data_IF_223082793897
#
_entry.id   IF_223082793897
#
_cell.length_a   1.000
_cell.length_b   1.000
_cell.length_c   1.000
_cell.angle_alpha   90.00
_cell.angle_beta   90.00
_cell.angle_gamma   90.00
#
_symmetry.space_group_name_H-M   'P 1'
#
loop_
_entity.id
_entity.type
_entity.pdbx_description
1 polymer ?
#
# COMPACT_ATOMS: atom_id res chain seq x y z
N UNK A 1 27.17 28.29 77.91
CA UNK A 1 26.70 27.33 77.97
C UNK A 1 26.87 26.32 77.11
N UNK A 2 27.38 25.17 77.14
CA UNK A 2 28.08 24.34 76.55
C UNK A 2 26.55 22.77 76.35
N UNK A 3 26.31 22.97 75.08
CA UNK A 3 25.81 21.50 75.42
C UNK A 3 26.72 20.17 74.34
N UNK A 4 27.00 19.16 75.10
CA UNK A 4 27.63 17.94 74.29
C UNK A 4 27.49 17.32 73.06
N UNK A 5 28.25 16.99 72.33
CA UNK A 5 27.69 16.17 71.09
C UNK A 5 27.52 14.53 71.85
N UNK A 6 26.88 13.98 71.25
CA UNK A 6 26.65 12.59 71.00
C UNK A 6 26.72 11.59 69.76
N UNK A 7 27.89 11.06 69.59
CA UNK A 7 28.09 10.56 68.66
C UNK A 7 27.53 9.13 68.50
N UNK A 8 26.62 9.11 67.10
CA UNK A 8 26.15 7.90 67.08
C UNK A 8 26.65 6.94 66.50
N UNK A 9 27.03 5.57 66.87
CA UNK A 9 28.08 4.75 65.68
C UNK A 9 26.77 3.90 65.10
N UNK A 10 27.27 3.57 63.63
CA UNK A 10 26.45 2.78 62.84
C UNK A 10 26.13 1.33 63.23
N UNK A 11 25.32 1.15 63.26
CA UNK A 11 25.13 -0.67 63.02
C UNK A 11 24.70 -1.33 61.77
N UNK A 12 25.52 -2.07 61.42
CA UNK A 12 25.76 -2.61 60.44
C UNK A 12 24.46 -3.96 60.32
N UNK A 13 23.42 -3.86 59.45
CA UNK A 13 22.74 -4.72 59.30
C UNK A 13 22.61 -5.49 58.41
N UNK A 14 23.17 -6.54 58.78
CA UNK A 14 23.79 -7.88 57.40
C UNK A 14 22.43 -8.16 57.04
N UNK A 15 22.00 -7.75 55.71
CA UNK A 15 20.90 -8.65 55.12
C UNK A 15 21.17 -9.54 54.15
N UNK A 16 21.10 -10.92 54.55
CA UNK A 16 20.98 -11.65 53.48
C UNK A 16 19.57 -11.72 52.49
N UNK A 17 20.07 -11.70 51.21
CA UNK A 17 19.40 -11.61 50.16
C UNK A 17 19.45 -13.10 49.54
N UNK A 18 18.26 -14.01 49.93
CA UNK A 18 18.35 -15.29 49.41
C UNK A 18 17.61 -14.89 48.00
N UNK A 19 18.91 -14.90 47.49
CA UNK A 19 18.18 -15.16 45.59
C UNK A 19 17.55 -16.41 45.25
N UNK A 20 16.44 -16.33 45.27
CA UNK A 20 15.32 -17.57 44.39
C UNK A 20 15.60 -17.15 43.23
N UNK A 21 16.45 -18.36 42.50
CA UNK A 21 16.72 -18.81 41.10
C UNK A 21 15.42 -19.12 40.53
N UNK A 22 15.18 -18.37 40.26
CA UNK A 22 13.53 -18.36 38.95
C UNK A 22 13.89 -20.03 38.23
N UNK A 23 13.02 -20.86 37.78
CA UNK A 23 13.69 -21.95 37.66
C UNK A 23 13.54 -21.50 35.52
N UNK A 24 14.66 -22.09 35.47
CA UNK A 24 14.82 -22.24 34.01
C UNK A 24 13.57 -22.34 33.10
N UNK A 25 13.27 -21.58 32.12
CA UNK A 25 12.53 -22.15 31.26
C UNK A 25 12.35 -22.89 30.81
N UNK A 26 11.07 -24.05 31.07
CA UNK A 26 10.89 -25.18 30.50
C UNK A 26 11.58 -25.14 28.75
N UNK A 27 12.90 -26.07 28.26
CA UNK A 27 13.22 -26.45 26.76
C UNK A 27 11.79 -26.58 26.14
N UNK A 28 11.14 -25.76 25.33
CA UNK A 28 10.36 -26.16 24.07
C UNK A 28 10.85 -27.40 23.49
N UNK A 29 10.23 -28.95 23.46
CA UNK A 29 10.60 -29.53 22.96
C UNK A 29 10.96 -29.62 21.64
N UNK A 30 11.97 -29.55 20.87
CA UNK A 30 11.90 -29.63 19.37
C UNK A 30 10.85 -30.52 18.47
N UNK A 31 10.75 -29.86 17.74
CA UNK A 31 9.27 -29.91 16.99
C UNK A 31 9.43 -31.21 15.94
N UNK A 32 9.01 -31.92 16.47
CA UNK A 32 8.95 -33.62 15.58
C UNK A 32 8.39 -33.38 13.97
N UNK A 33 9.94 -33.86 13.39
CA UNK A 33 10.00 -33.79 11.79
C UNK A 33 9.68 -34.90 11.22
N UNK A 34 8.71 -35.14 10.38
CA UNK A 34 8.52 -35.83 9.70
C UNK A 34 8.26 -36.03 8.13
N UNK A 35 8.86 -36.79 7.30
CA UNK A 35 9.33 -36.61 6.15
C UNK A 35 8.40 -37.28 5.14
N UNK A 36 7.74 -36.79 4.52
CA UNK A 36 6.81 -37.66 3.54
C UNK A 36 7.13 -39.06 2.96
N UNK A 37 7.23 -40.40 3.55
CA UNK A 37 7.50 -41.08 2.46
C UNK A 37 7.20 -41.33 0.72
N UNK A 38 7.98 -42.09 0.25
CA UNK A 38 7.71 -42.18 -0.92
C UNK A 38 6.48 -42.60 -1.46
N UNK A 39 5.87 -44.16 -0.85
CA UNK A 39 4.87 -44.74 -0.42
C UNK A 39 3.43 -43.49 -0.43
N UNK A 40 3.24 -43.10 1.08
CA UNK A 40 2.79 -42.14 1.52
C UNK A 40 2.00 -41.39 0.34
N UNK A 41 0.68 -41.53 -0.58
CA UNK A 41 0.01 -40.74 -1.49
C UNK A 41 -1.09 -39.80 -0.98
N UNK A 42 -1.28 -40.70 0.37
CA UNK A 42 -2.47 -39.26 1.64
C UNK A 42 -1.77 -38.50 2.54
N UNK A 43 -1.66 -37.31 1.81
CA UNK A 43 -1.01 -36.60 2.86
C UNK A 43 -1.67 -35.86 3.66
N UNK A 44 -2.87 -35.66 3.34
CA UNK A 44 -3.78 -35.19 4.46
C UNK A 44 -4.16 -36.53 5.88
N UNK A 45 -3.95 -37.82 5.34
CA UNK A 45 -4.24 -39.05 6.34
C UNK A 45 -2.34 -38.71 7.32
N UNK A 46 -1.11 -38.13 6.64
CA UNK A 46 -0.25 -38.47 7.06
C UNK A 46 -0.72 -37.21 8.28
N UNK A 47 -0.89 -35.78 7.78
CA UNK A 47 -0.91 -34.31 8.52
C UNK A 47 -2.42 -34.91 9.88
N UNK A 48 -3.16 -35.52 9.58
CA UNK A 48 -4.18 -36.55 10.38
C UNK A 48 -3.69 -37.42 11.96
N UNK A 49 -2.25 -37.47 11.49
CA UNK A 49 -1.79 -38.71 12.50
C UNK A 49 -0.69 -37.92 13.43
N UNK A 50 -0.16 -36.62 12.35
CA UNK A 50 0.74 -35.63 13.34
C UNK A 50 0.33 -35.28 14.64
N UNK A 51 1.61 -35.22 15.67
CA UNK A 51 0.60 -34.26 17.01
C UNK A 51 1.04 -32.88 16.45
N UNK A 52 0.02 -32.13 17.26
CA UNK A 52 0.24 -30.53 17.00
C UNK A 52 1.10 -29.73 17.25
N UNK A 53 2.14 -29.21 16.33
CA UNK A 53 3.60 -28.49 16.30
C UNK A 53 4.77 -29.08 15.47
N UNK A 54 4.12 -30.49 15.05
CA UNK A 54 5.09 -31.43 14.34
C UNK A 54 5.24 -30.57 13.13
N UNK A 55 6.66 -30.47 12.15
CA UNK A 55 6.73 -30.33 10.76
C UNK A 55 6.88 -31.68 9.88
N UNK A 56 5.92 -31.25 8.71
CA UNK A 56 5.43 -32.12 7.36
C UNK A 56 6.59 -31.75 6.96
N UNK A 57 7.54 -32.46 6.67
CA UNK A 57 8.31 -32.34 5.37
C UNK A 57 7.68 -32.91 3.99
N UNK A 58 7.45 -31.98 2.86
CA UNK A 58 6.60 -32.75 1.53
C UNK A 58 8.16 -32.92 0.46
N UNK A 59 8.54 -33.91 -0.12
CA UNK A 59 9.39 -33.93 -1.28
C UNK A 59 9.29 -33.17 -2.22
N UNK A 60 10.40 -33.32 -2.71
CA UNK A 60 10.32 -32.83 -4.55
C UNK A 60 9.28 -33.59 -5.53
N UNK A 61 8.46 -33.02 -6.18
CA UNK A 61 7.70 -34.22 -6.80
C UNK A 61 6.45 -33.40 -7.13
N UNK A 62 4.95 -33.69 -7.95
CA UNK A 62 4.27 -33.47 -8.00
C UNK A 62 2.92 -34.13 -7.08
N UNK A 63 2.28 -32.98 -6.33
CA UNK A 63 1.58 -33.88 -5.00
C UNK A 63 0.04 -33.50 -5.14
N UNK A 64 -1.27 -34.31 -6.13
CA UNK A 64 -2.26 -33.95 -5.82
C UNK A 64 -3.14 -34.04 -4.62
N UNK A 65 -3.70 -32.61 -4.00
CA UNK A 65 -3.86 -32.49 -2.69
C UNK A 65 -5.00 -31.53 -2.41
N UNK A 66 -5.53 -31.80 -1.60
CA UNK A 66 -6.78 -30.84 -0.86
C UNK A 66 -6.36 -31.11 0.45
N UNK A 67 -5.92 -30.11 0.81
CA UNK A 67 -5.34 -30.30 2.36
C UNK A 67 -6.51 -29.41 3.06
N UNK A 68 -6.63 -29.84 4.39
CA UNK A 68 -7.38 -28.95 5.58
C UNK A 68 -6.85 -29.24 6.63
N UNK A 69 -5.75 -28.36 7.02
CA UNK A 69 -5.05 -28.34 8.08
C UNK A 69 -5.97 -27.78 9.60
N UNK A 70 -6.44 -28.46 10.48
CA UNK A 70 -7.47 -28.42 11.46
C UNK A 70 -6.30 -28.04 13.00
N UNK A 71 -5.02 -28.46 12.53
CA UNK A 71 -4.48 -27.99 14.15
C UNK A 71 -2.90 -27.72 13.59
N UNK A 72 -2.12 -26.92 14.78
CA UNK A 72 -1.19 -26.62 14.84
C UNK A 72 0.21 -26.83 14.15
N UNK A 73 0.62 -27.07 12.91
CA UNK A 73 1.61 -27.61 12.30
C UNK A 73 2.73 -26.88 11.26
N UNK A 74 3.52 -27.30 11.24
CA UNK A 74 4.40 -26.53 9.98
C UNK A 74 4.70 -27.76 8.87
N UNK A 75 3.88 -26.99 7.69
CA UNK A 75 4.09 -27.75 6.24
C UNK A 75 5.10 -26.94 5.83
N UNK A 76 6.45 -27.64 5.09
CA UNK A 76 7.62 -27.31 4.55
C UNK A 76 7.74 -28.04 3.31
N UNK A 77 8.34 -27.58 1.58
CA UNK A 77 8.81 -28.10 0.96
C UNK A 77 10.36 -28.49 1.04
N UNK A 78 10.64 -29.36 0.08
CA UNK A 78 11.53 -29.38 -0.24
C UNK A 78 11.97 -29.04 -1.84
N UNK A 79 12.97 -28.10 -2.35
CA UNK A 79 12.48 -27.69 -3.66
C UNK A 79 12.03 -28.47 -4.53
N UNK A 80 11.78 -28.15 -5.42
CA UNK A 80 10.66 -28.71 -6.32
C UNK A 80 9.28 -29.37 -5.56
N UNK A 81 8.85 -29.39 -4.67
CA UNK A 81 7.53 -29.91 -3.95
C UNK A 81 6.30 -29.04 -4.49
N UNK A 82 5.44 -29.55 -5.09
CA UNK A 82 4.38 -29.16 -5.90
C UNK A 82 3.19 -29.51 -5.27
N UNK A 83 2.16 -28.59 -4.70
CA UNK A 83 0.88 -29.48 -4.74
C UNK A 83 -0.08 -28.77 -5.54
N UNK A 84 -0.80 -29.31 -5.58
CA UNK A 84 -1.68 -29.31 -6.69
C UNK A 84 -3.22 -29.57 -6.82
N UNK A 85 -4.20 -28.30 -6.88
CA UNK A 85 -5.61 -28.38 -6.63
C UNK A 85 -6.34 -29.30 -8.07
N UNK A 86 -5.24 -29.57 -9.18
CA UNK A 86 -6.33 -30.08 -10.64
C UNK A 86 -7.23 -29.17 -10.92
N UNK A 87 -7.34 -27.92 -10.60
CA UNK A 87 -8.86 -27.17 -11.11
C UNK A 87 -9.67 -26.65 -9.94
N UNK A 88 -9.57 -27.36 -8.89
CA UNK A 88 -10.50 -27.85 -8.25
C UNK A 88 -10.79 -26.98 -6.39
N UNK A 89 -11.49 -26.54 -6.20
CA UNK A 89 -11.73 -25.81 -4.67
C UNK A 89 -10.48 -25.33 -4.05
N UNK A 90 -10.16 -25.54 -2.78
CA UNK A 90 -8.49 -24.69 -2.19
C UNK A 90 -7.78 -25.81 -2.30
N UNK A 91 -6.36 -25.87 -2.55
CA UNK A 91 -5.47 -26.48 -2.94
C UNK A 91 -4.86 -26.80 -0.92
N UNK A 92 -4.93 -25.60 -0.21
CA UNK A 92 -4.94 -25.87 0.98
C UNK A 92 -5.89 -24.62 1.96
N UNK A 93 -6.41 -25.68 2.91
CA UNK A 93 -7.24 -24.55 3.66
C UNK A 93 -6.86 -25.05 5.42
N UNK A 94 -6.68 -23.86 5.79
CA UNK A 94 -6.18 -23.61 7.45
C UNK A 94 -7.37 -23.19 8.21
N UNK A 95 -7.47 -23.77 9.25
CA UNK A 95 -8.52 -23.80 10.15
C UNK A 95 -8.43 -23.60 11.75
N UNK A 96 -7.34 -23.79 11.95
CA UNK A 96 -6.17 -23.82 13.73
C UNK A 96 -5.14 -22.60 13.36
N UNK A 97 -4.91 -22.39 14.36
CA UNK A 97 -3.96 -21.18 14.71
C UNK A 97 -2.63 -21.61 15.06
N UNK A 98 -1.54 -21.07 14.70
CA UNK A 98 -0.15 -21.14 14.37
C UNK A 98 0.63 -22.45 13.86
N UNK A 99 -0.46 -22.38 12.06
CA UNK A 99 0.01 -22.91 11.40
C UNK A 99 1.32 -22.25 10.67
N UNK A 100 2.01 -22.72 10.02
CA UNK A 100 3.43 -22.34 9.01
C UNK A 100 3.34 -23.11 7.54
N UNK A 101 3.08 -22.52 6.45
CA UNK A 101 3.30 -22.84 5.12
C UNK A 101 4.58 -22.23 4.46
N UNK A 102 5.34 -23.03 4.38
CA UNK A 102 6.66 -22.60 3.35
C UNK A 102 7.24 -23.63 2.49
N UNK A 103 8.29 -22.87 1.59
CA UNK A 103 8.77 -23.12 0.84
C UNK A 103 8.48 -24.69 -0.17
N UNK A 104 7.08 -23.93 -0.57
CA UNK A 104 6.01 -24.83 -1.19
C UNK A 104 5.84 -24.41 -2.78
N UNK A 105 5.72 -24.68 -3.77
CA UNK A 105 4.64 -24.51 -4.76
C UNK A 105 3.95 -24.66 -4.97
N UNK A 106 2.85 -23.68 -5.02
CA UNK A 106 0.93 -24.19 -4.64
C UNK A 106 0.19 -23.98 -6.06
N UNK A 107 -0.39 -25.02 -6.55
CA UNK A 107 -0.89 -24.41 -8.06
C UNK A 107 -2.67 -25.23 -8.31
N UNK A 108 -3.23 -24.27 -9.24
CA UNK A 108 -4.29 -24.78 -9.81
C UNK A 108 -5.36 -25.01 -9.10
N UNK A 109 -5.58 -24.20 -8.29
CA UNK A 109 -6.86 -23.86 -7.12
C UNK A 109 -8.22 -23.92 -8.32
N UNK A 110 -9.49 -24.15 -7.54
CA UNK A 110 -10.65 -24.18 -8.60
C UNK A 110 -10.99 -22.75 -8.77
N UNK A 111 -11.28 -22.44 -10.09
CA UNK A 111 -11.80 -21.07 -10.75
C UNK A 111 -12.90 -20.00 -10.10
N UNK A 112 -13.99 -20.82 -9.10
CA UNK A 112 -14.75 -20.34 -8.66
C UNK A 112 -14.86 -19.02 -7.47
N UNK A 113 -14.76 -17.65 -7.84
CA UNK A 113 -14.47 -16.62 -7.38
C UNK A 113 -15.46 -16.07 -6.23
N UNK A 114 -17.17 -17.11 -6.57
CA UNK A 114 -18.27 -16.83 -5.41
C UNK A 114 -17.73 -17.55 -4.16
N UNK A 115 -16.84 -19.14 -4.57
CA UNK A 115 -16.69 -19.64 -3.97
C UNK A 115 -15.08 -19.64 -3.06
N UNK A 116 -14.46 -18.41 -3.52
CA UNK A 116 -12.96 -17.93 -2.77
C UNK A 116 -12.42 -18.62 -3.21
N UNK A 117 -12.17 -19.55 -4.08
CA UNK A 117 -11.19 -20.80 -4.21
C UNK A 117 -9.73 -20.22 -4.20
N UNK A 118 -9.05 -21.25 -3.69
CA UNK A 118 -7.71 -20.35 -3.45
C UNK A 118 -6.65 -20.62 -3.73
N UNK A 119 -5.23 -20.78 -3.34
CA UNK A 119 -4.36 -21.53 -3.24
C UNK A 119 -3.91 -21.80 -1.77
N UNK A 120 -3.98 -21.20 -1.12
CA UNK A 120 -4.17 -20.74 0.33
C UNK A 120 -5.28 -20.82 1.02
N UNK A 121 -6.16 -21.13 1.37
CA UNK A 121 -7.52 -20.40 2.47
C UNK A 121 -7.23 -20.47 4.24
N UNK A 122 -7.38 -19.31 4.51
CA UNK A 122 -7.39 -19.15 5.81
C UNK A 122 -8.31 -18.68 6.74
N UNK A 123 -8.87 -20.00 7.06
CA UNK A 123 -10.64 -19.96 7.74
C UNK A 123 -10.48 -18.58 8.92
N UNK A 124 -11.50 -18.06 9.10
CA UNK A 124 -12.41 -17.50 10.31
C UNK A 124 -11.45 -17.82 11.90
N UNK A 125 -11.00 -17.24 12.55
CA UNK A 125 -10.31 -17.96 13.71
C UNK A 125 -9.17 -18.64 14.07
N UNK A 126 -8.67 -19.03 12.57
CA UNK A 126 -7.39 -19.16 12.42
C UNK A 126 -6.39 -18.36 13.05
N UNK A 127 -5.91 -18.01 13.92
CA UNK A 127 -4.74 -17.06 14.04
C UNK A 127 -3.46 -17.05 14.07
N UNK A 128 -2.47 -16.33 14.08
CA UNK A 128 -1.39 -16.78 13.97
C UNK A 128 -0.48 -16.95 12.90
N UNK A 129 -1.23 -17.39 11.82
CA UNK A 129 -1.19 -18.13 10.81
C UNK A 129 0.37 -17.54 9.62
N UNK A 130 1.88 -18.50 9.60
CA UNK A 130 2.52 -17.97 8.79
C UNK A 130 2.70 -18.80 7.43
N UNK A 131 2.47 -17.83 6.44
CA UNK A 131 2.75 -18.28 4.86
C UNK A 131 3.62 -17.07 4.49
N UNK A 132 5.15 -18.19 4.23
CA UNK A 132 6.30 -17.42 3.67
C UNK A 132 7.26 -18.21 2.83
N UNK A 133 7.64 -17.64 1.68
CA UNK A 133 8.80 -17.86 0.60
C UNK A 133 8.14 -19.25 -0.04
N UNK A 134 7.08 -18.88 -0.74
CA UNK A 134 5.86 -20.09 -1.07
C UNK A 134 5.96 -19.59 -2.20
N UNK A 135 5.80 -20.15 -3.52
CA UNK A 135 5.49 -19.35 -4.87
C UNK A 135 3.63 -20.27 -5.40
N UNK A 136 3.29 -19.30 -5.43
CA UNK A 136 1.77 -19.77 -5.80
C UNK A 136 1.53 -19.38 -7.54
N UNK A 137 0.95 -20.24 -8.58
CA UNK A 137 0.66 -19.79 -9.69
C UNK A 137 -0.58 -20.57 -10.02
N UNK A 138 -1.42 -20.12 -10.72
CA UNK A 138 -2.57 -20.32 -11.93
C UNK A 138 -3.82 -20.36 -10.48
N UNK A 139 -3.89 -19.41 -9.73
CA UNK A 139 -4.72 -19.79 -8.26
C UNK A 139 -5.85 -18.89 -8.59
N UNK A 140 -7.31 -19.11 -8.57
CA UNK A 140 -7.85 -17.94 -8.91
C UNK A 140 -7.87 -16.93 -7.45
N UNK A 141 -7.84 -17.27 -6.34
CA UNK A 141 -7.14 -15.81 -5.55
C UNK A 141 -5.62 -16.99 -5.08
N UNK A 142 -4.94 -16.02 -5.07
CA UNK A 142 -3.58 -17.06 -4.65
C UNK A 142 -3.72 -17.03 -3.18
N UNK A 143 -3.79 -15.78 -2.28
CA UNK A 143 -3.99 -15.82 -0.43
C UNK A 143 -5.38 -15.62 0.05
N UNK A 144 -6.20 -16.29 -0.05
CA UNK A 144 -7.36 -15.49 1.14
C UNK A 144 -7.29 -15.70 2.72
N UNK A 145 -7.22 -14.71 3.11
CA UNK A 145 -7.47 -14.14 4.81
C UNK A 145 -9.03 -14.20 5.34
N UNK A 146 -9.57 -14.83 6.13
CA UNK A 146 -11.23 -14.58 6.60
C UNK A 146 -10.95 -14.28 7.75
N UNK A 147 -11.31 -13.37 8.09
CA UNK A 147 -11.47 -12.45 10.06
C UNK A 147 -10.69 -13.46 10.82
N UNK A 148 -9.50 -13.49 10.32
CA UNK A 148 -8.09 -13.99 10.92
C UNK A 148 -7.30 -12.67 11.73
N UNK A 149 -6.54 -13.11 12.80
CA UNK A 149 -5.91 -12.37 13.66
C UNK A 149 -4.80 -12.65 13.61
N UNK A 150 -3.65 -11.39 13.21
CA UNK A 150 -2.00 -11.65 13.06
C UNK A 150 -1.33 -12.74 12.09
N UNK A 151 -2.15 -13.26 10.84
CA UNK A 151 -1.41 -13.65 9.97
C UNK A 151 -0.08 -12.86 9.50
N UNK A 152 1.04 -13.52 9.21
CA UNK A 152 1.78 -12.97 8.43
C UNK A 152 2.21 -13.75 7.23
N UNK A 153 2.41 -12.99 6.17
CA UNK A 153 2.29 -13.24 4.64
C UNK A 153 3.82 -12.71 4.31
N UNK A 154 4.81 -13.69 4.24
CA UNK A 154 5.97 -12.85 3.84
C UNK A 154 6.92 -13.52 2.98
N UNK A 155 7.32 -12.80 1.54
CA UNK A 155 8.45 -12.97 0.99
C UNK A 155 7.23 -14.12 -0.02
N UNK A 156 6.38 -14.46 -0.60
CA UNK A 156 5.83 -15.28 -1.21
C UNK A 156 5.54 -14.52 -2.61
N UNK A 157 5.99 -15.29 -3.56
CA UNK A 157 5.51 -14.86 -4.95
C UNK A 157 4.07 -15.59 -5.89
N UNK A 158 3.44 -14.46 -6.02
CA UNK A 158 1.76 -14.86 -6.50
C UNK A 158 1.46 -14.93 -7.98
N UNK A 159 1.46 -15.26 -8.57
CA UNK A 159 1.15 -15.35 -10.18
C UNK A 159 -0.39 -15.95 -10.44
N UNK A 160 -0.91 -14.56 -10.91
CA UNK A 160 -2.32 -15.03 -11.60
C UNK A 160 -2.46 -15.66 -12.93
N UNK A 161 -3.38 -15.31 -13.34
CA UNK A 161 -3.94 -16.38 -15.00
C UNK A 161 -4.18 -15.32 -15.78
N UNK A 162 -3.03 -15.03 -16.63
CA UNK A 162 -2.69 -14.24 -17.42
C UNK A 162 -4.26 -14.13 -18.87
N UNK A 163 -4.28 -15.78 -18.92
CA UNK A 163 -4.84 -16.19 -20.25
C UNK A 163 -6.49 -15.53 -20.17
N UNK A 164 -7.26 -15.36 -18.78
CA UNK A 164 -8.46 -14.77 -18.65
C UNK A 164 -7.82 -13.25 -18.65
N UNK A 165 -9.54 -12.59 -19.03
CA UNK A 165 -9.22 -11.37 -18.61
C UNK A 165 -9.31 -10.88 -17.40
N UNK A 166 -8.51 -9.12 -16.84
CA UNK A 166 -8.20 -9.19 -15.54
C UNK A 166 -9.33 -8.71 -14.33
N UNK A 167 -10.17 -8.43 -14.74
CA UNK A 167 -11.55 -8.36 -14.47
C UNK A 167 -12.47 -9.78 -13.59
N UNK A 168 -12.18 -10.73 -14.75
CA UNK A 168 -12.48 -12.34 -14.25
C UNK A 168 -11.38 -13.00 -13.55
N UNK A 169 -10.64 -12.45 -13.04
CA UNK A 169 -9.33 -12.95 -12.17
C UNK A 169 -9.54 -12.41 -10.55
N UNK A 170 -9.12 -13.60 -9.88
CA UNK A 170 -8.98 -13.26 -8.48
C UNK A 170 -8.06 -12.13 -7.71
N UNK A 171 -7.58 -11.75 -6.57
CA UNK A 171 -6.73 -11.04 -5.91
C UNK A 171 -5.12 -12.02 -5.64
N UNK A 172 -4.38 -11.60 -5.90
CA UNK A 172 -2.87 -12.28 -5.10
C UNK A 172 -3.25 -12.61 -3.79
N UNK A 173 -3.22 -11.25 -2.66
CA UNK A 173 -3.54 -11.60 -1.51
C UNK A 173 -4.97 -10.94 -0.85
N UNK A 174 -5.99 -11.36 -0.81
CA UNK A 174 -7.00 -10.90 -0.36
C UNK A 174 -7.10 -10.61 1.25
N UNK A 175 -7.39 -9.72 1.90
CA UNK A 175 -7.76 -9.96 3.57
C UNK A 175 -9.60 -9.32 3.76
N UNK A 176 -10.14 -10.13 4.11
CA UNK A 176 -11.32 -9.58 4.59
C UNK A 176 -11.90 -9.71 6.48
N UNK A 177 -12.02 -8.53 6.87
CA UNK A 177 -12.23 -8.55 8.41
C UNK A 177 -10.91 -9.17 9.46
N UNK A 178 -9.26 -8.76 8.54
CA UNK A 178 -8.52 -9.23 9.24
C UNK A 178 -7.82 -7.98 9.99
N UNK A 179 -7.18 -8.67 11.16
CA UNK A 179 -6.73 -7.51 12.08
C UNK A 179 -5.14 -8.10 12.39
N UNK A 180 -4.37 -7.16 12.67
CA UNK A 180 -2.71 -7.32 12.85
C UNK A 180 -1.85 -7.97 12.42
N UNK A 181 -2.08 -8.38 10.76
CA UNK A 181 -1.53 -9.11 9.60
C UNK A 181 -0.38 -8.11 9.15
N UNK A 182 1.08 -8.68 9.25
CA UNK A 182 1.49 -8.58 8.57
C UNK A 182 2.10 -9.03 7.24
N UNK A 183 2.10 -7.97 5.95
CA UNK A 183 1.90 -8.36 4.43
C UNK A 183 3.14 -7.82 4.20
N UNK A 184 4.46 -8.64 3.93
CA UNK A 184 5.86 -8.25 3.77
C UNK A 184 6.83 -8.74 2.20
N UNK A 185 7.06 -8.08 1.97
CA UNK A 185 8.08 -8.49 0.37
C UNK A 185 7.71 -9.26 -0.13
N UNK A 186 6.47 -9.53 -0.61
CA UNK A 186 5.70 -10.45 -1.72
C UNK A 186 5.52 -10.18 -3.27
N UNK A 187 5.75 -10.66 -3.87
CA UNK A 187 5.88 -9.97 -5.31
C UNK A 187 4.68 -10.97 -5.96
N UNK A 188 3.68 -9.93 -6.63
CA UNK A 188 2.53 -10.39 -6.74
C UNK A 188 2.40 -9.94 -8.31
N UNK A 189 1.25 -10.52 -9.36
CA UNK A 189 1.64 -10.13 -10.50
C UNK A 189 0.50 -11.14 -11.73
N UNK A 190 0.02 -10.22 -12.69
CA UNK A 190 -0.73 -10.97 -13.50
C UNK A 190 -2.55 -10.98 -12.61
N UNK A 191 -2.49 -11.04 -11.45
CA UNK A 191 -3.85 -11.24 -10.74
C UNK A 191 -4.65 -9.92 -11.03
N UNK A 192 -5.88 -10.26 -10.32
CA UNK A 192 -7.44 -9.07 -11.00
C UNK A 192 -6.12 -7.75 -9.89
N UNK A 193 -6.17 -7.64 -8.59
CA UNK A 193 -5.57 -6.85 -8.07
C UNK A 193 -4.68 -7.21 -6.99
N UNK A 194 -3.84 -6.78 -7.01
CA UNK A 194 -2.43 -7.19 -5.74
C UNK A 194 -2.59 -7.89 -4.45
N UNK A 195 -2.49 -6.68 -3.30
CA UNK A 195 -3.05 -7.03 -1.95
C UNK A 195 -4.36 -6.31 -2.39
N UNK A 196 -5.90 -6.90 -1.84
CA UNK A 196 -7.19 -6.48 -1.60
C UNK A 196 -7.61 -6.55 -0.30
N UNK A 197 -8.02 -5.27 0.41
CA UNK A 197 -8.31 -5.26 2.17
C UNK A 197 -9.15 -4.61 2.05
N UNK A 198 -10.43 -5.59 3.04
CA UNK A 198 -11.68 -5.05 3.06
C UNK A 198 -12.16 -5.53 4.26
N UNK A 199 -12.42 -4.05 5.44
CA UNK A 199 -13.20 -4.47 6.48
C UNK A 199 -12.40 -4.45 7.35
N UNK A 200 -10.69 -4.30 7.27
CA UNK A 200 -9.32 -4.33 8.03
C UNK A 200 -9.21 -3.61 8.83
N UNK A 201 -8.49 -3.86 9.98
CA UNK A 201 -7.68 -3.18 10.57
C UNK A 201 -6.38 -3.31 11.01
N UNK A 202 -5.24 -2.22 11.44
CA UNK A 202 -4.20 -2.42 12.19
C UNK A 202 -3.37 -3.43 11.84
N UNK A 203 -3.48 -3.35 10.15
CA UNK A 203 -2.18 -4.44 9.80
C UNK A 203 -1.29 -3.16 8.86
N UNK A 204 -0.33 -4.18 8.26
CA UNK A 204 1.27 -3.28 7.86
C UNK A 204 0.85 -3.87 6.57
N UNK A 205 1.41 -3.34 5.17
CA UNK A 205 1.67 -4.17 4.00
C UNK A 205 2.57 -3.37 3.91
N UNK A 206 3.89 -3.95 3.73
CA UNK A 206 5.02 -3.44 3.61
C UNK A 206 5.96 -3.99 2.47
N UNK A 207 7.14 -3.22 2.16
CA UNK A 207 8.31 -3.69 1.02
C UNK A 207 7.87 -5.02 -0.40
N UNK A 208 6.58 -4.71 -0.26
CA UNK A 208 5.79 -5.65 -1.23
C UNK A 208 6.02 -4.69 -2.86
N UNK A 209 6.30 -6.29 -3.90
CA UNK A 209 6.24 -5.59 -5.49
C UNK A 209 5.49 -5.92 -6.24
N UNK A 210 4.66 -5.23 -6.50
CA UNK A 210 3.15 -5.01 -7.46
C UNK A 210 3.31 -4.69 -8.13
N UNK A 211 3.13 -5.73 -9.83
CA UNK A 211 2.84 -4.89 -11.32
C UNK A 211 1.86 -5.82 -11.88
N UNK A 212 1.49 -5.64 -13.39
CA UNK A 212 0.92 -6.59 -14.17
C UNK A 212 -0.89 -6.60 -13.88
N UNK A 213 -1.25 -5.11 -13.35
CA UNK A 213 -2.11 -5.72 -12.19
C UNK A 213 -3.26 -4.03 -12.47
N UNK A 214 -4.55 -4.55 -12.05
CA UNK A 214 -5.71 -3.60 -12.16
C UNK A 214 -5.21 -2.81 -11.00
N UNK A 215 -5.04 -2.90 -9.98
CA UNK A 215 -4.63 -2.05 -9.22
C UNK A 215 -3.50 -2.55 -8.19
N UNK A 216 -2.58 -2.34 -7.63
CA UNK A 216 -1.42 -2.62 -6.69
C UNK A 216 -2.18 -2.93 -5.36
N UNK A 217 -2.41 -2.08 -4.67
CA UNK A 217 -3.21 -2.12 -3.42
C UNK A 217 -4.49 -1.62 -3.59
N UNK A 218 -5.49 -2.63 -3.26
CA UNK A 218 -6.80 -1.41 -3.01
C UNK A 218 -7.29 -1.81 -1.55
N UNK A 219 -7.69 -0.66 -0.98
CA UNK A 219 -8.49 -0.47 0.56
C UNK A 219 -9.96 -0.32 0.33
N UNK A 220 -10.88 -1.23 1.21
CA UNK A 220 -12.27 -0.81 1.31
C UNK A 220 -12.59 -1.14 2.38
N UNK A 221 -12.87 0.52 2.70
CA UNK A 221 -13.87 0.11 4.67
C UNK A 221 -12.57 -0.30 5.92
N UNK A 222 -10.98 0.04 5.48
CA UNK A 222 -10.33 -0.67 6.72
C UNK A 222 -9.61 1.18 6.87
N UNK A 223 -9.56 0.46 8.42
CA UNK A 223 -8.47 1.99 8.96
C UNK A 223 -7.48 1.54 10.09
N UNK A 224 -6.71 2.55 10.30
CA UNK A 224 -5.62 2.45 11.24
C UNK A 224 -4.57 1.33 10.87
N UNK A 225 -4.11 1.50 9.20
CA UNK A 225 -3.13 0.22 8.54
C UNK A 225 -2.07 0.87 8.21
N UNK A 226 -1.20 0.34 7.64
CA UNK A 226 0.15 1.16 7.67
C UNK A 226 0.36 0.03 5.88
N UNK A 227 1.02 1.36 5.08
CA UNK A 227 1.00 0.78 3.84
C UNK A 227 2.46 1.57 3.63
N UNK A 228 3.53 0.61 3.67
CA UNK A 228 4.99 1.49 3.82
C UNK A 228 6.27 0.68 3.21
N UNK A 229 6.83 1.37 2.02
CA UNK A 229 8.06 0.85 1.24
C UNK A 229 7.54 0.42 0.09
N UNK A 230 6.10 0.19 -0.45
CA UNK A 230 5.96 -0.73 -1.24
C UNK A 230 6.34 0.27 -2.78
N UNK A 231 6.22 -1.20 -3.69
CA UNK A 231 6.38 -0.71 -5.08
C UNK A 231 5.38 -1.12 -6.45
N UNK A 232 4.56 -0.41 -6.94
CA UNK A 232 3.92 -0.48 -8.13
C UNK A 232 4.14 -0.22 -8.91
N UNK A 233 4.30 -0.83 -10.22
CA UNK A 233 4.50 -0.50 -11.41
C UNK A 233 3.73 -1.08 -12.46
N UNK A 234 3.56 -0.60 -14.05
CA UNK A 234 2.57 -1.50 -14.87
C UNK A 234 1.23 -1.33 -14.28
N UNK A 235 0.56 -0.96 -13.65
CA UNK A 235 -0.63 -1.07 -13.05
C UNK A 235 -2.00 0.06 -13.68
N UNK A 236 -2.62 -0.10 -13.41
CA UNK A 236 -4.03 0.45 -13.75
C UNK A 236 -3.87 1.44 -12.50
N UNK A 237 -3.65 1.68 -11.75
CA UNK A 237 -3.83 2.44 -10.87
C UNK A 237 -2.44 1.78 -9.42
N UNK A 238 -1.32 2.70 -9.06
CA UNK A 238 -0.82 1.93 -8.10
C UNK A 238 -1.45 1.60 -6.70
N UNK A 239 -2.13 2.43 -6.01
CA UNK A 239 -2.65 2.54 -4.75
C UNK A 239 -4.09 3.60 -4.58
N UNK A 240 -4.95 2.32 -5.10
CA UNK A 240 -6.27 2.80 -4.57
C UNK A 240 -6.82 2.50 -3.40
N UNK A 241 -6.77 3.75 -2.54
CA UNK A 241 -7.41 4.09 -1.01
C UNK A 241 -9.24 4.58 -1.14
N UNK A 242 -9.78 3.60 -0.82
CA UNK A 242 -10.90 3.92 -0.73
C UNK A 242 -11.57 3.66 0.20
N UNK A 243 -12.87 4.33 0.55
CA UNK A 243 -13.71 4.64 1.97
C UNK A 243 -12.90 3.96 3.21
N UNK A 244 -11.64 4.68 3.26
CA UNK A 244 -10.99 4.07 4.79
C UNK A 244 -10.47 5.85 5.14
N UNK A 245 -10.05 5.24 6.93
CA UNK A 245 -9.28 6.45 7.52
C UNK A 245 -8.32 6.22 8.95
N UNK A 246 -7.71 6.77 8.64
CA UNK A 246 -6.23 6.76 10.03
C UNK A 246 -5.33 5.95 9.03
N UNK A 247 -5.58 5.93 7.68
CA UNK A 247 -4.15 5.42 7.15
C UNK A 247 -2.67 5.99 7.16
N UNK A 248 -1.78 5.43 6.89
CA UNK A 248 -0.15 5.60 7.38
C UNK A 248 0.22 5.19 5.84
N UNK A 249 0.45 6.07 5.17
CA UNK A 249 0.59 5.81 3.70
C UNK A 249 2.37 6.50 3.31
N UNK A 250 3.36 5.81 3.48
CA UNK A 250 4.94 6.27 4.00
C UNK A 250 5.81 5.08 2.70
N UNK A 251 6.61 6.34 2.08
CA UNK A 251 7.44 6.31 1.23
C UNK A 251 7.65 5.02 0.16
N UNK A 252 6.24 4.55 -0.43
CA UNK A 252 6.15 3.73 -1.40
C UNK A 252 6.11 4.66 -2.71
N UNK A 253 6.71 3.99 -3.63
CA UNK A 253 6.99 4.15 -5.42
C UNK A 253 5.68 3.70 -6.27
N UNK A 254 4.87 4.61 -7.19
CA UNK A 254 4.22 3.93 -8.08
C UNK A 254 4.86 4.34 -9.33
N UNK A 255 5.32 4.06 -10.05
CA UNK A 255 6.20 3.50 -11.40
C UNK A 255 4.97 3.54 -12.68
N UNK A 256 4.86 4.65 -13.80
CA UNK A 256 4.41 4.25 -15.06
C UNK A 256 3.08 3.20 -14.87
N UNK A 257 2.45 3.88 -14.04
CA UNK A 257 0.73 3.43 -13.63
C UNK A 257 -0.02 4.40 -14.82
N UNK A 258 -1.33 3.82 -15.35
CA UNK A 258 -1.98 4.12 -16.40
C UNK A 258 -3.11 5.32 -16.22
N UNK A 259 -3.39 5.25 -15.19
CA UNK A 259 -4.44 6.22 -14.67
C UNK A 259 -4.40 7.08 -13.23
N UNK A 260 -3.99 6.51 -12.39
CA UNK A 260 -3.50 7.14 -11.07
C UNK A 260 -2.63 6.49 -9.94
N UNK A 261 -1.51 6.92 -10.07
CA UNK A 261 -0.32 6.31 -9.27
C UNK A 261 -0.84 6.05 -7.73
N UNK A 262 -1.59 7.56 -7.32
CA UNK A 262 -2.51 7.40 -5.77
C UNK A 262 -3.84 7.87 -5.83
N UNK A 263 -4.72 6.86 -5.68
CA UNK A 263 -6.02 7.36 -5.88
C UNK A 263 -6.58 7.78 -4.10
N UNK A 264 -7.03 8.51 -3.79
CA UNK A 264 -7.59 9.04 -2.26
C UNK A 264 -8.73 8.91 -2.66
N UNK A 265 -10.10 8.56 -2.63
CA UNK A 265 -11.44 8.45 -2.83
C UNK A 265 -12.59 7.98 -1.22
N UNK A 266 -12.61 9.10 -0.76
CA UNK A 266 -13.15 9.00 0.62
C UNK A 266 -12.17 8.45 1.74
N UNK A 267 -10.87 9.35 1.95
CA UNK A 267 -10.40 9.11 2.93
C UNK A 267 -10.56 10.46 3.82
N UNK A 268 -9.85 10.12 4.74
CA UNK A 268 -9.94 11.00 5.67
C UNK A 268 -9.09 10.27 7.04
N UNK A 269 -8.33 11.78 7.54
CA UNK A 269 -7.33 11.63 8.88
C UNK A 269 -6.46 10.84 8.92
N UNK A 270 -5.59 10.63 7.59
CA UNK A 270 -4.65 9.76 6.97
C UNK A 270 -3.37 10.65 6.86
N UNK A 271 -2.47 10.12 6.68
CA UNK A 271 -1.09 10.70 6.49
C UNK A 271 -1.03 9.70 5.37
N UNK A 272 -0.05 10.72 4.36
CA UNK A 272 0.53 10.67 3.03
C UNK A 272 1.77 11.37 2.48
N UNK A 273 2.92 10.75 3.23
CA UNK A 273 4.24 11.17 2.67
C UNK A 273 5.42 10.72 2.68
N UNK A 274 6.28 11.19 1.79
CA UNK A 274 7.19 10.73 1.44
C UNK A 274 7.50 9.39 0.09
N UNK A 275 6.17 9.34 -0.61
CA UNK A 275 5.75 8.73 -1.51
C UNK A 275 6.60 9.37 -2.54
N UNK A 276 6.69 8.05 -4.05
CA UNK A 276 7.20 8.77 -4.81
C UNK A 276 6.40 8.17 -5.98
N UNK A 277 6.07 9.12 -6.65
CA UNK A 277 5.30 8.84 -7.89
C UNK A 277 5.53 9.68 -9.14
N UNK A 278 5.44 8.82 -10.17
CA UNK A 278 6.39 9.17 -11.64
C UNK A 278 5.56 8.43 -12.96
N UNK A 279 5.71 9.10 -13.99
CA UNK A 279 5.79 8.81 -14.93
C UNK A 279 4.11 8.20 -15.36
N UNK A 280 3.37 8.50 -14.25
CA UNK A 280 1.67 8.28 -14.83
C UNK A 280 0.98 9.11 -15.75
N UNK A 281 1.00 8.38 -16.79
CA UNK A 281 0.35 8.81 -18.54
C UNK A 281 -0.70 8.14 -18.95
N UNK A 282 -1.33 8.75 -19.62
CA UNK A 282 -2.50 8.43 -20.67
C UNK A 282 -1.63 7.49 -21.27
N UNK A 283 -2.44 5.90 -21.56
CA UNK A 283 -1.91 4.94 -22.27
C UNK A 283 -0.17 4.27 -22.05
N UNK A 284 0.41 4.79 -21.03
CA UNK A 284 0.83 3.57 -19.99
C UNK A 284 0.76 2.64 -19.37
N UNK A 285 1.60 1.31 -18.90
CA UNK A 285 1.03 0.94 -18.02
C UNK A 285 -0.25 -0.44 -18.87
N UNK A 286 -1.04 -1.00 -17.50
CA UNK A 286 -1.85 -2.64 -17.68
C UNK A 286 -2.24 -1.91 -18.84
N UNK A 287 -2.76 -2.17 -19.90
CA UNK A 287 -3.68 -2.14 -20.54
C UNK A 287 -4.48 -3.94 -21.15
N UNK A 288 -5.09 -4.18 -19.91
CA UNK A 288 -6.09 -5.36 -20.69
C UNK A 288 -6.44 -5.09 -21.80
N UNK A 289 -6.95 -5.74 -22.98
CA UNK A 289 -7.56 -5.06 -24.00
C UNK A 289 -8.94 -4.89 -23.69
N UNK A 290 -9.32 -3.69 -23.92
CA UNK A 290 -11.17 -2.86 -23.65
C UNK A 290 -11.12 -2.32 -22.31
N UNK A 291 -10.41 -2.71 -21.17
CA UNK A 291 -10.63 -1.74 -20.09
C UNK A 291 -10.02 -0.23 -19.80
N UNK A 292 -9.55 -0.01 -21.09
CA UNK A 292 -8.44 1.18 -20.73
C UNK A 292 -10.04 2.18 -21.17
N UNK A 293 -10.08 3.05 -19.90
CA UNK A 293 -11.43 4.44 -20.16
C UNK A 293 -10.44 5.17 -20.69
N UNK A 294 -10.88 5.76 -22.12
CA UNK A 294 -10.40 6.25 -23.73
C UNK A 294 -10.89 7.62 -22.91
N UNK A 295 -9.32 8.62 -22.87
CA UNK A 295 -9.72 9.89 -21.96
C UNK A 295 -9.29 10.11 -20.45
N UNK A 296 -9.13 8.84 -20.45
CA UNK A 296 -8.48 9.35 -18.75
C UNK A 296 -7.20 9.76 -18.36
N UNK A 297 -7.20 10.64 -17.94
CA UNK A 297 -5.74 11.58 -17.94
C UNK A 297 -5.07 10.68 -17.20
N UNK A 298 -3.40 10.61 -17.30
CA UNK A 298 -2.88 10.20 -15.79
C UNK A 298 -2.28 11.01 -15.20
N UNK A 299 -2.73 10.58 -13.42
CA UNK A 299 -2.81 11.30 -12.32
C UNK A 299 -2.03 10.93 -11.53
N UNK A 300 -0.94 11.54 -11.01
CA UNK A 300 0.04 11.17 -9.68
C UNK A 300 -0.72 10.81 -8.59
N UNK A 301 -1.50 11.95 -8.41
CA UNK A 301 -2.45 11.60 -7.28
C UNK A 301 -3.66 12.26 -7.67
N UNK A 302 -4.89 11.44 -7.17
CA UNK A 302 -6.11 11.51 -7.59
C UNK A 302 -6.62 12.10 -6.09
N UNK A 303 -7.87 13.12 -5.76
CA UNK A 303 -8.46 12.93 -4.52
C UNK A 303 -9.59 13.35 -4.77
N UNK A 304 -10.72 12.29 -3.84
CA UNK A 304 -11.95 12.79 -4.38
C UNK A 304 -12.38 12.18 -2.94
N UNK A 305 -13.59 13.43 -2.73
CA UNK A 305 -14.37 13.35 -1.54
C UNK A 305 -13.65 13.10 -0.19
N UNK A 306 -12.40 13.82 -0.32
CA UNK A 306 -10.91 12.84 0.60
C UNK A 306 -10.31 14.38 1.64
N UNK A 307 -11.02 14.91 2.88
CA UNK A 307 -10.38 15.96 3.86
C UNK A 307 -9.82 14.94 5.50
N UNK A 308 -9.32 16.70 5.56
CA UNK A 308 -8.56 15.95 6.79
C UNK A 308 -7.32 15.41 6.82
N UNK A 309 -6.76 15.14 5.65
CA UNK A 309 -5.55 14.45 5.48
C UNK A 309 -4.51 15.37 5.35
N UNK A 310 -2.87 14.65 5.65
CA UNK A 310 -1.75 15.13 5.69
C UNK A 310 -1.05 14.55 4.47
N UNK A 311 -0.97 15.03 3.50
CA UNK A 311 0.07 15.07 2.21
C UNK A 311 1.01 15.98 2.41
N UNK A 312 2.56 15.19 2.77
CA UNK A 312 3.44 15.96 2.72
C UNK A 312 4.76 15.47 2.31
N UNK A 313 6.10 15.80 1.94
CA UNK A 313 7.37 14.99 1.42
C UNK A 313 7.00 14.03 0.48
N UNK A 314 5.95 14.47 -0.44
CA UNK A 314 5.92 13.12 -1.39
C UNK A 314 6.82 14.23 -3.09
N UNK A 315 6.93 13.20 -3.74
CA UNK A 315 7.22 13.57 -5.67
C UNK A 315 6.41 13.09 -6.45
N UNK A 316 5.91 14.12 -6.86
CA UNK A 316 5.08 13.69 -8.12
C UNK A 316 5.39 14.19 -9.34
N UNK A 317 6.23 13.65 -10.36
CA UNK A 317 6.65 13.79 -11.28
C UNK A 317 6.30 13.31 -12.84
N UNK A 318 6.48 13.81 -14.15
CA UNK A 318 6.43 13.62 -15.09
C UNK A 318 5.10 12.72 -15.08
N UNK A 319 4.38 13.46 -15.20
CA UNK A 319 3.03 13.25 -15.27
C UNK A 319 1.98 13.88 -15.74
N UNK A 320 0.83 13.24 -16.59
CA UNK A 320 0.31 13.96 -17.11
C UNK A 320 -0.62 15.33 -16.31
N UNK A 321 -0.86 14.69 -14.99
CA UNK A 321 -1.46 15.53 -13.90
C UNK A 321 -0.66 15.41 -12.33
N UNK A 322 -0.01 16.61 -12.05
CA UNK A 322 0.91 16.22 -10.38
C UNK A 322 -0.43 15.84 -9.84
N UNK A 323 -1.52 16.73 -9.36
CA UNK A 323 -2.41 16.35 -8.10
C UNK A 323 -3.65 16.90 -8.92
N UNK A 324 -4.66 16.02 -8.74
CA UNK A 324 -6.34 16.10 -8.94
C UNK A 324 -7.05 16.19 -7.50
N UNK A 325 -8.19 17.81 -7.31
CA UNK A 325 -8.72 17.25 -6.48
C UNK A 325 -10.01 17.61 -6.94
N UNK A 326 -11.16 17.19 -6.31
CA UNK A 326 -12.20 17.39 -6.71
C UNK A 326 -13.03 18.20 -5.91
N UNK A 327 -14.46 19.04 -6.05
CA UNK A 327 -15.03 19.02 -5.28
C UNK A 327 -15.30 18.54 -3.50
N UNK A 328 -15.04 19.17 -2.47
CA UNK A 328 -15.66 18.20 -1.61
C UNK A 328 -14.21 17.65 -1.05
N UNK A 329 -12.69 17.81 -1.11
CA UNK A 329 -11.72 17.14 -1.30
C UNK A 329 -11.18 18.18 -0.57
N UNK A 330 -11.49 19.43 0.34
CA UNK A 330 -10.93 20.35 1.54
C UNK A 330 -10.29 19.86 2.62
N UNK A 331 -10.06 20.97 3.46
CA UNK A 331 -9.68 20.53 4.61
C UNK A 331 -8.08 20.01 4.87
N UNK A 332 -7.46 19.21 3.45
CA UNK A 332 -6.25 18.91 3.94
C UNK A 332 -5.44 19.94 3.70
N UNK A 333 -4.41 19.47 4.63
CA UNK A 333 -2.76 19.95 4.76
C UNK A 333 -2.16 19.59 3.70
N UNK A 334 -1.53 20.39 2.69
CA UNK A 334 -0.41 19.78 1.37
C UNK A 334 0.77 21.07 1.48
N UNK A 335 1.83 20.22 1.88
CA UNK A 335 2.88 21.15 2.05
C UNK A 335 4.26 20.01 1.86
N UNK A 336 5.67 21.13 2.04
CA UNK A 336 6.64 20.08 1.64
C UNK A 336 6.72 19.11 0.63
N UNK A 337 5.81 18.88 -0.89
CA UNK A 337 5.62 18.04 -1.90
C UNK A 337 6.40 19.04 -3.34
N UNK A 338 6.99 18.04 -3.41
CA UNK A 338 7.46 18.02 -5.40
C UNK A 338 6.54 17.90 -6.49
N UNK A 339 6.66 18.81 -6.79
CA UNK A 339 5.78 18.49 -8.61
C UNK A 339 6.98 19.39 -9.17
N UNK A 340 7.04 17.77 -10.16
CA UNK A 340 8.48 17.74 -11.15
C UNK A 340 7.82 17.84 -12.52
N UNK A 341 8.02 18.54 -13.42
CA UNK A 341 7.41 18.50 -14.77
C UNK A 341 6.57 17.16 -15.20
N UNK A 342 5.03 17.95 -13.98
CA UNK A 342 3.94 17.15 -14.83
C UNK A 342 3.68 18.58 -15.69
N UNK A 343 2.78 17.42 -16.97
CA UNK A 343 1.83 18.20 -17.76
C UNK A 343 0.76 19.35 -17.58
N UNK A 344 0.27 19.33 -16.11
CA UNK A 344 -0.44 20.17 -15.46
C UNK A 344 0.03 20.30 -14.11
N UNK A 345 0.36 20.92 -13.29
CA UNK A 345 0.68 20.47 -11.94
C UNK A 345 -0.58 20.51 -10.78
N UNK A 346 -1.31 21.40 -11.33
CA UNK A 346 -2.97 21.36 -9.89
C UNK A 346 -4.29 21.20 -11.08
N UNK A 347 -4.79 20.39 -11.31
CA UNK A 347 -6.34 19.94 -11.73
C UNK A 347 -7.04 20.23 -10.14
N UNK A 348 -7.66 21.51 -9.91
CA UNK A 348 -8.95 21.76 -8.34
C UNK A 348 -9.91 22.34 -9.87
N UNK A 349 -11.37 22.07 -9.03
CA UNK A 349 -12.26 22.32 -9.55
C UNK A 349 -13.39 22.85 -8.26
N UNK A 350 -12.88 24.06 -8.30
CA UNK A 350 -12.99 25.06 -7.24
C UNK A 350 -14.28 24.65 -6.62
N UNK A 351 -14.41 24.79 -5.18
CA UNK A 351 -15.96 25.25 -4.14
C UNK A 351 -14.90 26.31 -3.31
N UNK A 352 -14.15 26.46 -2.89
CA UNK A 352 -13.59 27.71 -2.04
C UNK A 352 -11.82 27.47 -2.52
N UNK A 353 -10.95 28.78 -1.88
CA UNK A 353 -9.77 29.36 -1.89
C UNK A 353 -8.88 27.90 -1.02
N UNK A 354 -8.09 27.58 -1.20
CA UNK A 354 -7.52 26.78 -0.10
C UNK A 354 -5.66 27.15 -0.33
N UNK A 355 -5.25 27.04 0.92
CA UNK A 355 -4.04 27.41 0.32
C UNK A 355 -3.05 26.16 0.76
N UNK A 356 -2.02 25.49 0.42
CA UNK A 356 -1.29 24.62 0.37
C UNK A 356 0.23 25.20 0.92
N UNK A 357 0.39 25.33 1.91
CA UNK A 357 1.26 25.85 3.01
C UNK A 357 0.94 25.79 4.35
N UNK A 358 1.41 25.01 5.26
CA UNK A 358 2.14 24.79 6.71
C UNK A 358 2.79 25.41 7.15
N UNK A 359 3.05 25.91 8.67
CA UNK A 359 3.78 26.51 8.78
C UNK A 359 5.00 27.72 8.39
N UNK A 360 4.80 28.00 7.38
CA UNK A 360 5.52 28.44 6.35
C UNK A 360 5.98 28.14 5.69
N UNK A 361 6.08 26.88 5.28
CA UNK A 361 6.53 25.80 4.54
C UNK A 361 5.17 25.46 3.52
N UNK A 362 5.57 26.05 2.03
CA UNK A 362 4.77 25.86 1.06
C UNK A 362 5.53 24.22 0.05
N UNK A 363 5.17 24.23 -1.15
CA UNK A 363 5.80 23.31 -1.96
C UNK A 363 6.58 23.85 -2.92
N UNK A 364 7.20 22.82 -3.79
CA UNK A 364 8.08 22.92 -4.80
C UNK A 364 7.64 22.89 -6.40
N UNK A 365 7.37 23.82 -6.94
CA UNK A 365 6.91 23.47 -8.01
C UNK A 365 7.13 23.95 -9.52
N UNK A 366 7.84 23.05 -10.30
CA UNK A 366 8.69 23.46 -11.38
C UNK A 366 8.93 24.64 -12.12
N UNK A 367 7.61 24.54 -12.39
CA UNK A 367 6.77 25.87 -13.23
C UNK A 367 6.84 27.04 -12.30
N UNK A 368 7.19 27.19 -11.39
CA UNK A 368 6.95 28.27 -10.54
C UNK A 368 7.85 29.46 -11.03
N UNK A 369 7.63 30.65 -11.00
CA UNK A 369 8.45 31.71 -11.87
C UNK A 369 9.13 33.37 -11.00
N UNK A 370 8.67 32.89 -9.37
CA UNK A 370 8.67 33.61 -8.35
C UNK A 370 9.79 33.97 -7.96
N UNK A 371 10.21 34.66 -7.44
CA UNK A 371 11.63 35.01 -6.80
C UNK A 371 11.96 34.93 -5.02
N UNK A 372 12.65 35.17 -4.89
CA UNK A 372 13.48 35.10 -3.35
C UNK A 372 14.64 36.48 -3.12
N UNK A 373 13.79 36.99 -2.37
CA UNK A 373 14.92 38.16 -2.02
C UNK A 373 15.74 38.36 -0.83
N UNK A 374 15.26 37.57 -0.46
CA UNK A 374 15.99 37.80 1.52
C UNK A 374 16.31 36.35 1.17
N UNK A 375 16.56 35.49 0.25
CA UNK A 375 17.72 34.30 0.29
C UNK A 375 16.87 33.41 1.59
N UNK A 376 15.78 33.26 1.64
CA UNK A 376 15.34 32.38 2.75
C UNK A 376 14.75 30.73 2.40
N UNK A 377 14.91 30.57 0.99
CA UNK A 377 14.42 29.68 0.09
C UNK A 377 13.12 29.44 0.17
N UNK A 378 12.37 30.24 0.27
CA UNK A 378 10.96 30.38 -0.16
C UNK A 378 10.27 31.92 -0.85
N UNK A 379 9.77 31.63 -2.14
CA UNK A 379 9.67 32.55 -2.95
C UNK A 379 8.67 33.49 -2.37
N UNK A 380 8.67 35.05 -2.54
CA UNK A 380 8.09 36.09 -2.02
C UNK A 380 6.73 36.14 -2.91
N UNK A 381 6.60 35.92 -3.97
CA UNK A 381 5.71 35.42 -4.84
C UNK A 381 4.72 34.11 -4.39
N UNK A 382 3.39 34.45 -4.27
CA UNK A 382 2.81 33.17 -4.37
C UNK A 382 2.78 32.34 -5.28
N UNK A 383 2.10 31.08 -4.99
CA UNK A 383 2.05 30.61 -6.68
C UNK A 383 0.55 30.27 -6.36
N UNK A 384 -0.46 30.20 -7.86
CA UNK A 384 -1.29 30.13 -8.17
C UNK A 384 -1.65 29.47 -9.45
N UNK A 385 -1.93 27.73 -9.73
CA UNK A 385 -1.96 27.43 -10.61
C UNK A 385 -3.12 27.17 -11.43
N UNK A 386 -4.09 27.81 -10.91
CA UNK A 386 -5.25 27.90 -11.36
C UNK A 386 -6.35 28.96 -12.01
N UNK A 387 -5.49 29.60 -13.00
CA UNK A 387 -6.28 30.81 -13.78
C UNK A 387 -7.75 30.39 -14.45
N UNK A 388 -8.21 31.71 -15.24
CA UNK A 388 -9.44 31.53 -15.79
C UNK A 388 -8.89 31.13 -17.31
N UNK A 389 -7.54 31.00 -17.11
CA UNK A 389 -6.94 30.24 -18.73
C UNK A 389 -7.04 29.02 -18.49
N UNK A 390 -6.33 28.47 -17.31
CA UNK A 390 -6.82 26.92 -16.85
C UNK A 390 -8.14 26.03 -17.05
N UNK A 391 -9.18 27.22 -16.27
CA UNK A 391 -10.33 26.42 -16.29
C UNK A 391 -10.95 26.71 -17.97
N UNK A 392 -10.68 27.49 -18.76
CA UNK A 392 -11.00 27.61 -20.28
C UNK A 392 -10.22 26.13 -20.77
N UNK A 393 -9.16 25.85 -20.39
CA UNK A 393 -8.40 24.61 -21.18
C UNK A 393 -8.53 23.62 -20.40
N UNK A 394 -9.06 23.18 -19.72
CA UNK A 394 -10.03 21.90 -19.45
C UNK A 394 -11.00 22.16 -20.12
N UNK A 395 -11.80 23.12 -20.26
CA UNK A 395 -13.10 23.03 -20.54
C UNK A 395 -13.24 22.49 -22.36
N UNK A 396 -12.31 23.00 -22.69
CA UNK A 396 -11.64 23.13 -24.51
C UNK A 396 -10.09 23.12 -25.12
N UNK A 397 -9.45 21.46 -24.30
CA UNK A 397 -8.21 21.15 -24.41
C UNK A 397 -7.72 21.73 -25.78
N UNK A 398 -8.42 22.16 -26.62
CA UNK A 398 -7.81 22.30 -28.16
C UNK A 398 -7.81 23.93 -28.23
N UNK A 399 -8.25 24.50 -27.22
CA UNK A 399 -7.36 25.90 -26.80
C UNK A 399 -5.76 26.42 -26.76
N UNK A 400 -5.49 25.23 -26.26
CA UNK A 400 -3.95 24.92 -26.13
C UNK A 400 -3.18 25.53 -26.93
N UNK A 401 -3.73 25.68 -27.97
CA UNK A 401 -3.10 26.16 -29.54
C UNK A 401 -2.53 27.55 -29.71
N UNK A 402 -4.14 28.22 -28.65
CA UNK A 402 -3.55 29.49 -28.64
C UNK A 402 -3.10 30.14 -27.57
N UNK A 403 -2.16 29.24 -26.55
CA UNK A 403 -1.51 29.38 -24.93
C UNK A 403 -0.50 30.98 -25.60
N UNK A 404 0.26 31.06 -26.61
CA UNK A 404 1.19 31.81 -26.89
C UNK A 404 0.41 33.08 -27.55
N UNK A 405 -0.69 33.17 -27.51
CA UNK A 405 -1.43 34.61 -28.24
C UNK A 405 -1.80 35.33 -27.76
N UNK A 406 -1.02 37.03 -27.80
CA UNK A 406 -1.87 37.89 -27.47
C UNK A 406 -2.79 38.46 -26.61
N UNK A 407 -3.73 37.22 -27.26
CA UNK A 407 -5.72 37.59 -26.69
C UNK A 407 -5.48 36.58 -25.25
N UNK A 408 -4.60 35.66 -25.24
CA UNK A 408 -4.35 34.76 -23.80
C UNK A 408 -3.30 35.53 -22.95
N UNK A 409 -2.25 36.00 -23.15
CA UNK A 409 -1.64 37.19 -22.65
C UNK A 409 -2.37 38.66 -21.47
N UNK A 410 -3.29 39.16 -22.91
CA UNK A 410 -4.01 40.40 -22.42
C UNK A 410 -5.36 39.40 -21.48
N UNK A 411 -5.53 38.16 -21.55
CA UNK A 411 -6.89 38.06 -20.08
C UNK A 411 -6.04 37.82 -19.50
N UNK A 412 -4.56 36.97 -19.00
CA UNK A 412 -3.93 36.62 -17.86
C UNK A 412 -3.77 38.34 -17.29
N UNK A 413 -3.05 39.12 -17.74
CA UNK A 413 -2.70 40.79 -17.45
C UNK A 413 -4.42 41.03 -16.96
N UNK A 414 -5.34 41.26 -17.01
CA UNK A 414 -6.64 42.26 -16.88
C UNK A 414 -6.54 40.78 -15.81
N UNK A 415 -6.90 39.47 -15.55
CA UNK A 415 -6.93 38.93 -14.22
C UNK A 415 -6.34 39.45 -13.28
N UNK A 416 -5.03 39.57 -13.65
CA UNK A 416 -4.22 40.28 -12.41
C UNK A 416 -4.64 41.97 -12.10
N UNK A 417 -5.05 42.29 -12.83
CA UNK A 417 -5.78 43.63 -12.32
C UNK A 417 -6.63 44.03 -11.98
N UNK A 418 -7.77 42.42 -11.73
CA UNK A 418 -9.04 42.78 -11.53
C UNK A 418 -9.46 41.59 -10.95
N UNK A 419 -9.04 41.71 -9.36
CA UNK A 419 -9.11 40.28 -8.78
C UNK A 419 -10.58 40.09 -8.94
N UNK A 420 -11.55 40.38 -8.54
CA UNK A 420 -13.08 40.05 -8.69
C UNK A 420 -12.95 39.26 -9.69
N UNK A 421 -12.76 39.30 -10.83
CA UNK A 421 -12.46 38.39 -12.33
C UNK A 421 -11.40 36.81 -12.31
N UNK A 422 -10.96 36.37 -10.94
CA UNK A 422 -10.24 35.50 -10.77
C UNK A 422 -11.27 34.38 -10.02
N UNK A 423 -11.11 33.34 -10.18
CA UNK A 423 -11.73 32.24 -9.88
C UNK A 423 -11.45 31.95 -8.83
N UNK A 424 -12.04 31.02 -7.79
CA UNK A 424 -11.59 30.09 -6.88
C UNK A 424 -10.71 28.92 -6.66
N UNK A 425 -9.44 28.94 -6.31
CA UNK A 425 -8.73 28.12 -6.84
C UNK A 425 -7.39 27.73 -5.10
N UNK A 426 -6.81 26.90 -5.66
CA UNK A 426 -5.52 27.13 -5.10
C UNK A 426 -4.56 28.29 -5.09
N UNK A 427 -3.58 28.04 -3.76
CA UNK A 427 -2.90 28.99 -3.66
C UNK A 427 -2.08 28.22 -2.66
N UNK A 428 -0.12 28.58 -3.18
CA UNK A 428 0.75 27.90 -2.29
C UNK A 428 1.58 29.79 -1.53
N UNK A 429 1.32 29.61 -0.55
CA UNK A 429 1.52 31.10 0.06
C UNK A 429 3.35 31.22 0.33
N UNK A 430 3.73 30.17 0.26
CA UNK A 430 5.27 29.47 1.03
C UNK A 430 5.58 28.92 -0.21
N UNK A 431 6.06 29.04 -1.42
CA UNK A 431 6.60 27.75 -2.22
C UNK A 431 8.02 28.11 -1.94
N UNK A 432 8.70 26.98 -2.75
CA UNK A 432 10.04 26.39 -1.86
C UNK A 432 10.50 26.94 -3.23
N UNK A 433 11.65 27.17 -3.36
CA UNK A 433 12.81 27.65 -4.51
C UNK A 433 13.50 26.59 -5.37
N UNK A 434 13.56 25.28 -3.94
CA UNK A 434 14.24 24.07 -4.40
C UNK A 434 13.58 22.93 -3.96
N UNK A 435 13.44 21.99 -4.64
CA UNK A 435 13.08 20.54 -4.09
C UNK A 435 13.76 20.29 -3.24
N UNK A 436 13.20 19.85 -1.99
CA UNK A 436 13.46 19.13 -0.66
C UNK A 436 14.98 18.35 -0.83
N UNK A 437 16.03 18.11 -0.16
CA UNK A 437 17.01 17.52 -0.73
C UNK A 437 16.79 15.55 -1.08
N UNK A 438 15.80 15.23 -0.47
CA UNK A 438 15.28 13.64 -0.70
C UNK A 438 14.87 13.57 -1.87
N UNK A 439 14.28 14.73 -2.59
CA UNK A 439 13.63 14.77 -4.09
C UNK A 439 14.40 15.46 -5.05
N UNK A 440 16.36 15.86 -4.91
CA UNK A 440 16.85 16.47 -5.90
C UNK A 440 17.60 15.45 -6.76
N UNK A 441 17.73 14.19 -7.11
CA UNK A 441 18.01 13.20 -7.18
C UNK A 441 17.79 12.86 -8.47
#
# INVERSE_FOLDING_TARGET
>A
MTFPLRTFAPRLLLGFLLLAALPAPAAVPAAEEHTLAAQERDIQAVLDRLPPGATLRIPAGRHIVHLHIRKPVTLTGDAGAILDGEGHGDVIRISAPDVTIRGLTIVNSGRNLTHMNAGIFVERGAERVTIRDNRLDNNAFGIWLDACKGPRVIGNKVHGIPEIRSQDRGNGIHLYSVTEAEIRGNEIWETRDGIYIDTSQNNVLADNLLHDLRYGVHYMYSYSNKVIGNRTYNTRTGYALMQSKYLTVLDNESDRDSNYGMLMNYITYSTIAGNRVHDVQEGTGYVTGGDGVTGAEGKAIFIYNSQFNEIRDNLFADSDIGIHLTAGSEDNTVFGNSFLRNRVQVKYVATRDQDWSHEGRGNFWSDYLGWDLDADGIGDKQYEPNDAVDHLLWKYPIARILMSSPAIETLRWVQEQFPVLKPQGVRDSAPLMLPPEEHAS
#
